data_IF_348704061473
#
_entry.id   IF_348704061473
#
_cell.length_a   1.000
_cell.length_b   1.000
_cell.length_c   1.000
_cell.angle_alpha   90.00
_cell.angle_beta   90.00
_cell.angle_gamma   90.00
#
_symmetry.space_group_name_H-M   'P 1'
#
loop_
_entity.id
_entity.type
_entity.pdbx_description
1 polymer ?
#
# COMPACT_ATOMS: atom_id res chain seq x y z
N UNK A 1 -26.34 -49.69 -31.84
CA UNK A 1 -24.89 -50.77 -32.42
C UNK A 1 -24.10 -49.99 -31.36
N UNK A 2 -23.62 -51.12 -30.31
CA UNK A 2 -22.94 -50.60 -29.30
C UNK A 2 -20.89 -50.69 -29.47
N UNK A 3 -19.94 -50.40 -28.67
CA UNK A 3 -19.03 -50.83 -28.62
C UNK A 3 -17.99 -49.63 -28.55
N UNK A 4 -17.68 -48.76 -27.48
CA UNK A 4 -17.09 -49.17 -26.09
C UNK A 4 -15.85 -50.17 -26.82
N UNK A 5 -14.47 -49.68 -25.63
CA UNK A 5 -13.37 -50.25 -25.60
C UNK A 5 -12.25 -49.45 -25.54
N UNK A 6 -11.55 -48.93 -24.34
CA UNK A 6 -10.98 -49.10 -23.35
C UNK A 6 -9.64 -49.26 -23.62
N UNK A 7 -8.30 -48.78 -22.91
CA UNK A 7 -8.36 -49.01 -21.49
C UNK A 7 -6.98 -49.03 -21.37
N UNK A 8 -6.52 -49.05 -20.12
CA UNK A 8 -5.52 -48.15 -19.55
C UNK A 8 -3.82 -48.95 -19.94
N UNK A 9 -2.77 -48.23 -19.55
CA UNK A 9 -1.29 -48.97 -19.09
C UNK A 9 -0.25 -47.92 -18.17
N UNK A 10 -0.60 -48.39 -17.74
CA UNK A 10 0.65 -47.57 -15.93
C UNK A 10 1.66 -48.36 -16.26
N UNK A 11 3.20 -48.28 -15.87
CA UNK A 11 4.04 -48.16 -15.12
C UNK A 11 5.40 -47.84 -15.85
N UNK A 12 6.69 -47.28 -15.41
CA UNK A 12 7.12 -47.37 -14.30
C UNK A 12 8.49 -46.73 -13.94
N UNK A 13 9.15 -45.99 -13.20
CA UNK A 13 10.04 -46.01 -12.25
C UNK A 13 11.53 -46.66 -12.97
N UNK A 14 12.59 -45.53 -12.96
CA UNK A 14 13.92 -46.25 -12.59
C UNK A 14 14.60 -45.44 -13.45
N UNK A 15 16.09 -44.66 -13.80
CA UNK A 15 16.87 -44.65 -12.83
C UNK A 15 18.12 -43.84 -12.88
N UNK A 16 19.13 -43.14 -11.70
CA UNK A 16 19.86 -42.34 -12.11
C UNK A 16 21.11 -42.88 -13.28
N UNK A 17 21.79 -41.77 -13.72
CA UNK A 17 23.58 -42.15 -13.40
C UNK A 17 23.92 -40.57 -13.89
N UNK A 18 25.12 -40.25 -13.09
CA UNK A 18 26.29 -39.34 -13.10
C UNK A 18 26.87 -39.03 -14.96
N UNK A 19 27.64 -37.88 -15.21
CA UNK A 19 28.76 -37.82 -16.02
C UNK A 19 28.68 -36.50 -16.18
N UNK A 20 29.14 -35.71 -16.05
CA UNK A 20 30.93 -35.28 -15.83
C UNK A 20 31.38 -34.56 -16.86
N UNK A 21 32.10 -33.21 -17.15
CA UNK A 21 32.37 -32.21 -17.83
C UNK A 21 34.24 -32.83 -18.41
N UNK A 22 34.09 -32.81 -19.84
CA UNK A 22 35.02 -32.58 -20.30
C UNK A 22 35.45 -30.68 -20.62
N UNK A 23 36.94 -30.61 -19.73
CA UNK A 23 37.86 -29.30 -20.44
C UNK A 23 38.68 -30.52 -20.88
N UNK A 24 39.25 -29.85 -22.25
CA UNK A 24 40.33 -30.36 -22.94
C UNK A 24 40.57 -28.52 -24.28
N UNK A 25 41.52 -28.33 -24.20
CA UNK A 25 42.84 -28.03 -24.53
C UNK A 25 42.86 -28.13 -26.10
N UNK A 26 43.76 -26.90 -26.21
CA UNK A 26 45.06 -26.47 -27.30
C UNK A 26 44.90 -27.34 -28.63
N UNK A 27 45.13 -26.42 -29.74
CA UNK A 27 46.11 -25.93 -31.07
C UNK A 27 46.20 -24.81 -30.86
N UNK A 28 47.66 -24.59 -30.86
CA UNK A 28 48.41 -23.60 -31.93
C UNK A 28 48.25 -24.07 -33.36
N UNK A 29 48.86 -23.57 -34.11
CA UNK A 29 49.92 -22.46 -34.44
C UNK A 29 49.49 -20.81 -35.37
N UNK A 30 50.38 -20.17 -36.59
CA UNK A 30 51.94 -20.33 -35.63
C UNK A 30 52.62 -18.51 -35.76
N UNK A 31 53.81 -18.42 -35.14
CA UNK A 31 54.36 -17.49 -35.17
C UNK A 31 54.18 -16.78 -36.28
N UNK A 32 53.87 -15.15 -36.39
CA UNK A 32 53.96 -14.50 -37.86
C UNK A 32 54.19 -13.13 -37.10
N UNK A 33 55.74 -12.58 -36.74
CA UNK A 33 56.12 -11.53 -36.31
C UNK A 33 55.62 -10.16 -37.68
N UNK A 34 54.52 -9.52 -37.74
CA UNK A 34 54.43 -7.77 -38.10
C UNK A 34 54.10 -6.98 -37.44
N UNK A 35 54.64 -5.87 -37.05
CA UNK A 35 54.94 -4.49 -35.95
C UNK A 35 53.37 -4.26 -36.93
N UNK A 36 52.21 -3.89 -36.16
CA UNK A 36 51.24 -3.29 -36.68
C UNK A 36 50.88 -2.25 -35.64
N UNK A 37 51.39 -0.59 -35.90
CA UNK A 37 50.76 0.42 -35.05
C UNK A 37 50.04 0.17 -33.70
N UNK A 38 50.89 0.61 -32.86
CA UNK A 38 49.65 1.23 -31.33
C UNK A 38 48.86 2.16 -31.87
N UNK A 39 48.04 1.85 -31.95
CA UNK A 39 46.53 2.85 -31.86
C UNK A 39 46.49 3.32 -30.90
N UNK A 40 47.30 4.44 -30.90
CA UNK A 40 47.10 4.93 -29.28
C UNK A 40 46.10 5.81 -29.58
N UNK A 41 45.65 5.24 -28.02
CA UNK A 41 44.50 6.52 -27.83
C UNK A 41 45.08 7.84 -27.60
N UNK A 42 44.13 8.00 -28.28
CA UNK A 42 44.56 9.75 -28.06
C UNK A 42 43.20 10.27 -27.18
N UNK A 43 44.16 9.82 -26.16
CA UNK A 43 43.42 10.87 -24.95
C UNK A 43 43.95 12.41 -25.05
N UNK A 44 43.37 13.23 -24.89
CA UNK A 44 43.13 14.68 -24.84
C UNK A 44 44.36 15.16 -23.92
N UNK A 45 45.33 15.22 -25.19
CA UNK A 45 46.44 16.00 -24.11
C UNK A 45 45.61 17.20 -23.99
N UNK A 46 45.48 17.53 -22.32
CA UNK A 46 45.34 19.13 -21.97
C UNK A 46 46.60 20.11 -22.27
N UNK A 47 45.56 20.78 -23.58
CA UNK A 47 46.31 21.98 -24.04
C UNK A 47 46.53 22.70 -22.87
N UNK A 48 47.92 22.93 -22.21
CA UNK A 48 47.95 23.95 -21.15
C UNK A 48 47.55 25.53 -21.69
N UNK A 49 46.71 25.75 -21.59
CA UNK A 49 46.22 27.64 -21.35
C UNK A 49 45.72 27.76 -19.92
N UNK A 50 46.52 27.33 -19.00
CA UNK A 50 46.54 28.07 -18.19
C UNK A 50 47.59 29.17 -17.06
N UNK A 51 48.36 30.01 -17.83
CA UNK A 51 49.57 30.70 -17.31
C UNK A 51 49.81 31.15 -16.01
N UNK A 52 48.66 31.29 -15.32
CA UNK A 52 48.24 31.85 -13.57
C UNK A 52 47.62 30.96 -12.87
N UNK A 53 47.66 29.21 -13.55
CA UNK A 53 46.95 28.73 -12.47
C UNK A 53 45.75 28.69 -11.86
N UNK A 54 44.79 29.59 -12.26
CA UNK A 54 43.84 29.86 -11.66
C UNK A 54 42.46 28.75 -11.41
N UNK A 55 42.23 27.50 -12.40
CA UNK A 55 41.46 27.17 -13.28
C UNK A 55 41.80 25.59 -12.61
N UNK A 56 42.77 25.42 -11.80
CA UNK A 56 42.87 24.36 -10.94
C UNK A 56 42.66 23.13 -11.61
N UNK A 57 43.32 21.76 -10.97
CA UNK A 57 43.57 20.61 -12.03
C UNK A 57 41.80 20.08 -12.12
N UNK A 58 41.51 19.49 -14.20
CA UNK A 58 40.48 19.10 -14.44
C UNK A 58 39.70 18.37 -13.17
N UNK A 59 38.23 18.67 -12.61
CA UNK A 59 37.88 17.79 -11.90
C UNK A 59 37.31 16.32 -12.99
N UNK A 60 37.41 15.34 -12.57
CA UNK A 60 36.73 14.42 -13.10
C UNK A 60 35.58 13.84 -13.28
N UNK A 61 34.72 13.07 -13.51
CA UNK A 61 33.23 12.46 -13.38
C UNK A 61 32.09 13.55 -13.94
N UNK A 62 32.25 14.57 -14.83
CA UNK A 62 30.92 15.58 -15.13
C UNK A 62 29.86 14.52 -16.28
N UNK A 63 30.45 13.90 -16.45
CA UNK A 63 29.72 12.87 -17.46
C UNK A 63 28.87 12.14 -16.27
N UNK A 64 29.58 11.39 -15.23
CA UNK A 64 29.12 10.92 -14.59
C UNK A 64 28.02 11.48 -13.48
N UNK A 65 28.24 12.46 -12.84
CA UNK A 65 27.44 13.30 -12.08
C UNK A 65 25.88 13.37 -13.02
N UNK A 66 25.98 14.10 -14.30
CA UNK A 66 24.83 14.57 -15.43
C UNK A 66 24.03 13.76 -15.55
N UNK A 67 24.67 12.68 -16.12
CA UNK A 67 23.56 11.05 -15.92
C UNK A 67 23.42 10.48 -14.72
N UNK A 68 23.67 10.79 -13.84
CA UNK A 68 23.06 10.35 -12.30
C UNK A 68 21.95 11.68 -12.22
N UNK A 69 22.14 12.68 -12.53
CA UNK A 69 21.15 13.95 -12.26
C UNK A 69 20.04 13.27 -13.24
N UNK A 70 20.23 13.29 -14.71
CA UNK A 70 19.15 12.91 -15.45
C UNK A 70 18.46 11.54 -14.74
N UNK A 71 19.34 10.29 -14.52
CA UNK A 71 18.15 8.98 -13.65
C UNK A 71 17.05 10.11 -12.72
N UNK A 72 17.68 10.80 -11.89
CA UNK A 72 17.12 10.88 -10.65
C UNK A 72 15.91 11.88 -11.19
N UNK A 73 16.10 12.72 -12.44
CA UNK A 73 14.79 13.65 -12.88
C UNK A 73 13.99 12.49 -13.47
N UNK A 74 14.53 11.66 -14.11
CA UNK A 74 13.65 10.64 -15.01
C UNK A 74 12.33 9.91 -14.09
N UNK A 75 13.55 9.44 -12.76
CA UNK A 75 12.96 8.56 -12.13
C UNK A 75 11.42 9.55 -10.99
N UNK A 76 11.80 11.07 -10.72
CA UNK A 76 11.17 12.00 -10.28
C UNK A 76 10.04 12.09 -11.09
N UNK A 77 10.25 12.58 -12.44
CA UNK A 77 8.75 12.71 -13.47
C UNK A 77 8.32 11.08 -13.59
N UNK A 78 9.01 10.16 -13.55
CA UNK A 78 8.22 8.84 -13.41
C UNK A 78 7.17 8.33 -12.31
N UNK A 79 7.67 8.97 -11.07
CA UNK A 79 7.01 9.10 -9.99
C UNK A 79 5.98 9.86 -9.68
N UNK A 80 6.31 11.64 -10.35
CA UNK A 80 5.33 12.49 -10.48
C UNK A 80 3.49 11.73 -11.47
N UNK A 81 4.31 10.97 -12.31
CA UNK A 81 3.06 10.87 -13.50
C UNK A 81 2.51 9.92 -12.99
N UNK A 82 2.99 8.75 -12.24
CA UNK A 82 2.50 7.43 -11.42
C UNK A 82 1.85 8.03 -9.97
N UNK A 83 1.95 9.23 -9.67
CA UNK A 83 1.07 10.16 -8.77
C UNK A 83 -0.50 10.61 -9.45
N UNK A 84 0.37 10.90 -10.17
CA UNK A 84 -0.90 11.72 -11.16
C UNK A 84 -2.33 10.87 -11.61
N UNK A 85 -1.62 9.63 -12.17
CA UNK A 85 -2.48 8.66 -12.39
C UNK A 85 -3.07 8.23 -11.39
N UNK A 86 -2.82 7.98 -9.98
CA UNK A 86 -3.08 7.49 -8.94
C UNK A 86 -4.44 8.75 -8.42
N UNK A 87 -3.42 9.88 -8.19
CA UNK A 87 -4.87 11.01 -8.34
C UNK A 87 -5.79 10.96 -9.05
N UNK A 88 -5.97 10.69 -10.29
CA UNK A 88 -7.14 11.12 -11.13
C UNK A 88 -8.08 9.97 -11.31
N UNK A 89 -7.54 9.11 -10.96
CA UNK A 89 -8.39 7.42 -10.69
C UNK A 89 -9.03 7.80 -9.34
N UNK A 90 -8.54 7.99 -8.08
CA UNK A 90 -8.93 8.69 -6.73
C UNK A 90 -10.06 9.28 -7.24
N UNK A 91 -9.76 10.40 -7.89
CA UNK A 91 -10.89 11.48 -8.23
C UNK A 91 -11.94 10.87 -9.08
N UNK A 92 -11.52 9.93 -10.41
CA UNK A 92 -12.97 9.01 -10.53
C UNK A 92 -13.24 8.45 -9.57
N UNK A 93 -13.40 8.06 -8.88
CA UNK A 93 -13.98 6.81 -7.77
C UNK A 93 -14.41 7.68 -7.21
N UNK A 94 -14.05 8.92 -6.55
CA UNK A 94 -14.82 9.63 -5.82
C UNK A 94 -16.15 10.05 -6.19
N UNK A 95 -16.07 10.35 -7.56
CA UNK A 95 -17.02 10.81 -8.75
C UNK A 95 -18.03 10.16 -8.64
N UNK A 96 -17.59 8.60 -8.71
CA UNK A 96 -18.39 7.48 -8.58
C UNK A 96 -19.59 7.41 -7.20
N UNK A 97 -18.33 7.35 -6.24
CA UNK A 97 -19.24 7.51 -4.83
C UNK A 97 -20.40 8.87 -4.83
N UNK A 98 -20.26 9.97 -5.19
CA UNK A 98 -20.86 10.83 -5.42
C UNK A 98 -22.00 10.52 -6.36
N UNK A 99 -21.91 9.96 -7.14
CA UNK A 99 -23.02 9.66 -8.06
C UNK A 99 -23.98 8.83 -7.43
N UNK A 100 -23.89 7.74 -6.53
CA UNK A 100 -24.83 6.84 -6.51
C UNK A 100 -25.23 7.37 -5.15
N UNK A 101 -26.61 7.21 -5.71
CA UNK A 101 -28.00 7.58 -4.60
C UNK A 101 -27.76 6.43 -3.66
N UNK A 102 -27.80 6.72 -2.61
CA UNK A 102 -28.58 5.47 -1.25
C UNK A 102 -29.71 5.54 -1.32
N UNK A 103 -30.43 3.91 -1.21
CA UNK A 103 -31.95 3.69 -0.89
C UNK A 103 -32.40 4.23 -0.17
N UNK A 104 -33.54 4.25 0.09
CA UNK A 104 -33.77 4.65 1.67
C UNK A 104 -34.92 3.50 2.04
N UNK A 105 -35.07 2.15 1.69
CA UNK A 105 -35.89 1.00 2.19
C UNK A 105 -35.02 -0.12 2.24
N UNK A 106 -34.87 -0.75 3.08
CA UNK A 106 -34.13 -2.01 3.34
C UNK A 106 -33.91 -3.09 2.43
N UNK A 107 -34.81 -3.68 1.27
CA UNK A 107 -34.64 -4.17 0.69
C UNK A 107 -33.70 -3.77 -0.72
N UNK A 108 -33.90 -2.71 -0.89
CA UNK A 108 -32.88 -2.03 -1.89
C UNK A 108 -31.69 -1.43 -1.43
N UNK A 109 -31.81 -1.55 -0.28
CA UNK A 109 -30.29 -1.09 0.19
C UNK A 109 -29.26 -2.61 0.23
N UNK A 110 -30.23 -3.45 0.46
CA UNK A 110 -29.33 -4.58 0.57
C UNK A 110 -28.47 -5.08 -1.18
N UNK A 111 -29.59 -4.98 -1.88
CA UNK A 111 -29.19 -4.74 -3.55
C UNK A 111 -28.35 -3.90 -3.79
N UNK A 112 -28.58 -2.35 -3.27
CA UNK A 112 -27.37 -1.23 -3.32
C UNK A 112 -25.83 -2.32 -2.45
N UNK A 113 -25.50 -2.84 -1.89
CA UNK A 113 -24.46 -3.52 -1.60
C UNK A 113 -23.78 -4.40 -2.13
N UNK A 114 -24.84 -5.61 -2.72
CA UNK A 114 -24.38 -6.64 -3.40
C UNK A 114 -23.70 -6.30 -4.76
N UNK A 115 -24.27 -5.27 -5.18
CA UNK A 115 -24.02 -3.96 -6.72
C UNK A 115 -22.27 -3.28 -5.90
N UNK A 116 -22.00 -3.42 -4.51
CA UNK A 116 -21.06 -2.57 -4.09
C UNK A 116 -19.31 -3.43 -4.50
N UNK A 117 -18.59 -3.06 -5.23
CA UNK A 117 -17.47 -3.05 -5.07
C UNK A 117 -16.78 -3.64 -3.60
N UNK A 118 -15.86 -4.41 -3.67
CA UNK A 118 -15.47 -4.91 -2.49
C UNK A 118 -14.49 -3.98 -1.71
N UNK A 119 -14.10 -3.15 -2.66
CA UNK A 119 -12.79 -1.86 -2.42
C UNK A 119 -13.59 -0.78 -1.85
N UNK A 120 -15.03 -0.28 -2.37
CA UNK A 120 -15.67 0.29 -2.02
C UNK A 120 -16.79 0.08 -0.95
N UNK A 121 -16.99 -0.87 -0.85
CA UNK A 121 -17.44 -1.83 0.35
C UNK A 121 -17.41 -0.92 1.68
N UNK A 122 -15.73 -1.10 2.17
CA UNK A 122 -15.93 -0.37 3.19
C UNK A 122 -15.97 1.05 3.76
N UNK A 123 -16.00 2.07 2.46
CA UNK A 123 -16.43 3.15 2.41
C UNK A 123 -17.66 2.90 2.80
N UNK A 124 -19.02 2.78 1.90
CA UNK A 124 -20.24 2.74 2.19
C UNK A 124 -20.94 1.78 3.65
N UNK A 125 -20.17 1.03 3.73
CA UNK A 125 -19.94 0.29 5.35
C UNK A 125 -20.11 1.70 6.45
N UNK A 126 -18.67 2.81 6.09
CA UNK A 126 -18.62 3.93 7.19
C UNK A 126 -19.56 5.03 6.97
N UNK A 127 -20.03 5.24 5.83
CA UNK A 127 -21.08 6.02 5.26
C UNK A 127 -22.80 5.42 6.05
N UNK A 128 -22.84 4.48 5.76
CA UNK A 128 -24.40 3.86 5.88
C UNK A 128 -24.23 3.20 7.47
N UNK A 129 -23.20 3.54 8.14
CA UNK A 129 -23.40 3.01 9.47
C UNK A 129 -24.78 3.37 10.49
N UNK A 130 -24.73 4.10 10.61
CA UNK A 130 -26.10 4.58 11.28
C UNK A 130 -27.03 3.96 10.80
N UNK A 131 -27.33 3.60 9.88
CA UNK A 131 -28.47 2.38 9.48
C UNK A 131 -28.17 1.06 9.05
N UNK A 132 -27.04 0.32 9.30
CA UNK A 132 -26.70 -0.43 9.69
C UNK A 132 -26.63 -1.22 11.07
N UNK A 133 -28.07 -1.16 11.11
CA UNK A 133 -28.96 -1.18 12.71
C UNK A 133 -29.19 -2.46 12.69
N UNK A 134 -29.59 -2.85 14.34
CA UNK A 134 -29.50 -4.52 14.25
C UNK A 134 -31.29 -4.68 13.30
N UNK A 135 -32.35 -3.68 13.33
CA UNK A 135 -33.48 -4.03 12.36
C UNK A 135 -33.02 -4.71 10.71
N UNK A 136 -31.62 -3.93 10.75
CA UNK A 136 -31.34 -4.09 8.92
C UNK A 136 -30.47 -5.34 8.90
N UNK A 137 -30.01 -6.34 10.21
CA UNK A 137 -29.42 -7.44 10.11
C UNK A 137 -30.59 -8.45 10.50
N UNK A 138 -31.32 -8.22 11.06
CA UNK A 138 -32.46 -9.29 11.41
C UNK A 138 -33.41 -9.25 10.56
N UNK A 139 -33.46 -8.44 9.22
CA UNK A 139 -34.22 -8.48 7.81
C UNK A 139 -33.46 -9.79 6.87
N UNK A 140 -31.82 -9.04 7.08
CA UNK A 140 -31.29 -9.99 5.78
C UNK A 140 -31.45 -11.62 6.59
N UNK A 141 -31.48 -11.38 8.10
CA UNK A 141 -31.54 -12.83 8.79
C UNK A 141 -32.54 -13.61 8.30
N UNK A 142 -33.94 -13.07 8.23
CA UNK A 142 -34.91 -13.56 8.18
C UNK A 142 -34.90 -13.79 6.28
N UNK A 143 -34.62 -13.23 5.18
CA UNK A 143 -34.05 -13.60 4.10
C UNK A 143 -33.70 -14.68 3.68
N UNK A 144 -32.37 -14.63 4.93
CA UNK A 144 -31.38 -15.62 4.30
C UNK A 144 -32.07 -17.17 5.07
N UNK A 145 -32.93 -16.89 6.04
CA UNK A 145 -33.80 -18.18 7.43
C UNK A 145 -34.70 -18.41 5.60
N UNK A 146 -35.50 -17.32 4.81
CA UNK A 146 -36.68 -18.46 4.40
C UNK A 146 -36.25 -18.80 2.78
N UNK A 147 -34.74 -18.61 2.21
CA UNK A 147 -34.40 -19.07 1.47
C UNK A 147 -33.24 -20.90 1.90
N UNK A 148 -33.44 -20.62 3.06
CA UNK A 148 -32.52 -21.92 3.91
C UNK A 148 -33.81 -22.84 3.96
N UNK A 149 -34.19 -22.77 3.88
CA UNK A 149 -35.47 -23.42 4.24
C UNK A 149 -36.85 -23.59 3.68
N UNK A 150 -36.45 -22.86 2.30
CA UNK A 150 -37.30 -23.26 0.79
C UNK A 150 -37.39 -24.67 0.77
N UNK A 151 -38.61 -25.46 0.34
CA UNK A 151 -38.90 -26.66 0.01
C UNK A 151 -38.34 -26.97 -0.83
N UNK A 152 -38.23 -26.21 -2.13
CA UNK A 152 -37.93 -26.30 -3.64
C UNK A 152 -36.33 -25.56 -3.95
N UNK A 153 -35.35 -25.93 -3.93
CA UNK A 153 -34.17 -25.59 -4.08
C UNK A 153 -33.38 -25.01 -5.64
N UNK A 154 -33.65 -24.31 -6.41
CA UNK A 154 -33.58 -23.99 -7.39
C UNK A 154 -31.73 -23.40 -7.20
N UNK A 155 -30.89 -23.65 -8.19
CA UNK A 155 -29.62 -23.19 -8.42
C UNK A 155 -29.32 -21.60 -8.29
N UNK A 156 -30.54 -20.65 -8.77
CA UNK A 156 -30.18 -19.38 -8.52
C UNK A 156 -30.70 -19.00 -7.33
N UNK A 157 -31.31 -19.62 -5.97
CA UNK A 157 -31.47 -19.64 -4.48
C UNK A 157 -30.69 -19.66 -3.58
N UNK A 158 -29.64 -21.21 -4.43
CA UNK A 158 -28.34 -21.34 -3.56
C UNK A 158 -27.20 -20.13 -3.98
N UNK A 159 -27.04 -19.27 -5.13
CA UNK A 159 -26.22 -18.53 -5.40
C UNK A 159 -26.38 -17.51 -4.74
N UNK A 160 -27.96 -16.83 -4.72
CA UNK A 160 -27.75 -15.99 -4.01
C UNK A 160 -27.85 -15.62 -2.54
N UNK A 161 -28.13 -16.90 -1.92
CA UNK A 161 -28.17 -17.34 -0.56
C UNK A 161 -26.42 -16.94 -0.16
N UNK A 162 -25.66 -18.00 -1.28
CA UNK A 162 -24.14 -17.51 -0.92
C UNK A 162 -23.72 -16.06 -0.87
N UNK A 163 -24.37 -15.42 -2.10
CA UNK A 163 -24.03 -14.07 -1.75
C UNK A 163 -24.39 -12.99 -0.48
N UNK A 164 -25.61 -13.09 -0.09
CA UNK A 164 -26.28 -12.94 1.25
C UNK A 164 -25.52 -12.72 2.37
N UNK A 165 -25.14 -14.70 2.03
CA UNK A 165 -24.53 -15.19 3.68
C UNK A 165 -22.76 -13.42 3.66
N UNK A 166 -22.38 -14.32 2.65
CA UNK A 166 -20.88 -13.19 2.22
C UNK A 166 -21.32 -11.86 2.79
N UNK A 167 -22.19 -11.50 2.09
CA UNK A 167 -22.71 -9.63 2.54
C UNK A 167 -22.69 -9.75 3.82
N UNK A 168 -23.85 -10.68 4.97
CA UNK A 168 -23.86 -10.30 6.37
C UNK A 168 -22.52 -10.46 7.01
N UNK A 169 -21.74 -11.18 6.47
CA UNK A 169 -20.17 -11.34 7.23
C UNK A 169 -19.67 -10.31 6.69
N UNK A 170 -19.43 -9.68 5.58
CA UNK A 170 -18.08 -8.69 5.36
C UNK A 170 -19.20 -7.12 6.19
N UNK A 171 -20.14 -6.98 6.14
CA UNK A 171 -21.11 -5.90 6.69
C UNK A 171 -20.64 -6.01 8.21
N UNK A 172 -20.89 -7.49 8.73
CA UNK A 172 -20.52 -7.36 10.37
C UNK A 172 -19.22 -7.31 10.98
N UNK A 173 -18.23 -7.87 9.55
CA UNK A 173 -16.45 -7.20 10.06
C UNK A 173 -16.61 -5.60 9.88
N UNK A 174 -17.21 -5.35 9.16
CA UNK A 174 -16.83 -4.10 8.87
C UNK A 174 -16.99 -3.08 9.69
N UNK A 175 -18.54 -3.40 10.31
CA UNK A 175 -19.17 -2.29 11.06
C UNK A 175 -18.41 -2.68 12.62
N UNK A 176 -18.17 -3.34 12.93
CA UNK A 176 -17.25 -3.94 14.07
C UNK A 176 -16.02 -3.07 14.14
N UNK A 177 -15.16 -3.56 13.17
CA UNK A 177 -14.09 -3.03 12.43
C UNK A 177 -14.55 -1.37 12.36
N UNK A 178 -15.45 -0.69 11.96
CA UNK A 178 -15.83 0.66 12.17
C UNK A 178 -15.57 1.36 13.69
N UNK A 179 -16.65 0.28 13.91
CA UNK A 179 -16.85 0.74 15.85
C UNK A 179 -15.73 0.73 16.99
N UNK A 180 -14.76 -0.09 16.16
CA UNK A 180 -13.05 -0.29 16.99
C UNK A 180 -12.77 0.95 16.79
N UNK A 181 -12.46 1.41 15.18
CA UNK A 181 -11.75 2.08 14.95
C UNK A 181 -12.48 4.09 15.60
N UNK A 182 -13.21 3.83 15.50
CA UNK A 182 -14.25 4.84 15.99
C UNK A 182 -13.65 5.06 17.66
N UNK A 183 -14.40 4.06 18.38
CA UNK A 183 -13.53 4.11 19.92
C UNK A 183 -11.74 4.18 19.88
N UNK A 184 -11.28 3.54 18.88
CA UNK A 184 -9.37 4.03 19.45
C UNK A 184 -9.57 5.71 18.65
N UNK A 185 -10.22 6.42 17.91
CA UNK A 185 -10.19 7.92 17.81
C UNK A 185 -10.68 8.43 18.79
N UNK A 186 -11.63 8.05 19.63
CA UNK A 186 -12.14 9.36 20.90
C UNK A 186 -11.14 8.90 21.82
N UNK A 187 -10.50 7.77 22.14
CA UNK A 187 -9.65 7.45 22.83
C UNK A 187 -8.48 8.35 22.79
N UNK A 188 -7.72 7.97 21.73
CA UNK A 188 -6.90 8.88 20.71
C UNK A 188 -6.41 10.37 21.06
N UNK A 189 -8.03 11.08 21.04
CA UNK A 189 -7.98 12.61 21.23
C UNK A 189 -7.81 12.60 22.36
N UNK A 190 -8.73 11.76 23.65
CA UNK A 190 -8.92 12.00 24.74
C UNK A 190 -7.35 12.24 25.50
N UNK A 191 -6.24 10.89 25.42
CA UNK A 191 -5.29 10.84 25.40
C UNK A 191 -4.25 12.09 24.74
N UNK A 192 -4.27 12.84 23.44
CA UNK A 192 -3.75 13.74 23.08
C UNK A 192 -4.14 15.03 24.21
N UNK A 193 -5.28 15.35 24.55
CA UNK A 193 -5.66 16.65 25.10
C UNK A 193 -4.94 16.06 26.68
N UNK A 194 -5.12 14.93 27.25
CA UNK A 194 -4.25 14.78 28.20
C UNK A 194 -2.62 15.62 28.28
N UNK A 195 -1.79 14.96 26.91
CA UNK A 195 -0.48 15.68 26.92
C UNK A 195 -0.42 17.08 26.81
N UNK A 196 -0.92 18.01 25.90
CA UNK A 196 -1.59 19.14 25.62
C UNK A 196 -1.41 19.93 26.58
N UNK A 197 -2.57 19.83 27.60
CA UNK A 197 -3.04 20.20 29.12
C UNK A 197 -2.10 20.25 30.10
N UNK A 198 -1.04 18.80 29.79
CA UNK A 198 -0.22 18.53 31.00
C UNK A 198 0.88 19.66 31.35
N UNK A 199 1.38 19.95 33.02
CA UNK A 199 2.00 20.71 33.42
C UNK A 199 3.25 19.91 33.50
N UNK A 200 3.58 18.98 33.36
CA UNK A 200 5.17 18.36 33.20
C UNK A 200 4.50 17.05 32.24
N UNK A 201 4.81 17.40 31.03
CA UNK A 201 4.32 16.57 29.53
C UNK A 201 5.42 15.46 29.68
N UNK A 202 6.73 15.60 29.70
CA UNK A 202 7.69 14.45 30.39
C UNK A 202 7.55 13.27 30.83
N UNK A 203 6.83 13.34 32.07
CA UNK A 203 5.87 12.97 33.52
C UNK A 203 4.93 12.21 33.18
N UNK A 204 4.19 13.15 32.14
CA UNK A 204 2.90 11.86 31.86
C UNK A 204 3.05 11.39 30.30
N UNK A 205 4.30 11.75 29.70
CA UNK A 205 4.42 10.42 28.72
C UNK A 205 4.92 9.39 29.15
N UNK A 206 5.97 9.35 30.06
CA UNK A 206 6.28 8.16 31.15
C UNK A 206 5.25 7.62 31.58
N UNK A 207 3.97 7.88 32.17
CA UNK A 207 3.27 7.64 32.40
C UNK A 207 2.22 6.74 31.43
N UNK A 208 2.24 7.30 30.03
CA UNK A 208 1.45 6.84 29.12
C UNK A 208 2.26 6.02 28.30
N UNK A 209 3.49 5.82 28.82
CA UNK A 209 3.92 4.52 28.10
C UNK A 209 3.86 3.26 28.82
N UNK A 210 4.21 3.55 30.01
CA UNK A 210 3.97 2.62 31.01
C UNK A 210 2.36 1.85 30.79
N UNK A 211 1.24 2.32 30.69
CA UNK A 211 0.41 1.72 30.41
C UNK A 211 -0.22 1.82 28.86
N UNK A 212 1.01 1.76 28.25
CA UNK A 212 0.39 1.48 26.74
C UNK A 212 -0.80 2.15 26.37
N UNK A 213 -0.81 3.64 26.30
CA UNK A 213 -1.71 4.55 26.06
C UNK A 213 -0.94 5.10 25.06
N UNK A 214 0.24 5.43 24.68
CA UNK A 214 0.90 5.87 23.28
C UNK A 214 0.77 5.09 22.03
N UNK A 215 -0.24 4.98 21.35
CA UNK A 215 -0.45 4.47 19.83
C UNK A 215 -0.04 5.34 18.88
N UNK A 216 -0.10 4.57 17.59
CA UNK A 216 -0.07 5.23 16.49
C UNK A 216 -1.36 6.15 15.94
N UNK A 217 -2.80 5.82 16.26
CA UNK A 217 -3.58 6.89 16.64
C UNK A 217 -3.15 8.79 17.27
N UNK A 218 -2.57 8.00 18.67
CA UNK A 218 -2.25 9.51 18.99
C UNK A 218 -1.38 10.28 17.93
N UNK A 219 -0.72 9.43 17.14
CA UNK A 219 0.32 9.98 16.72
C UNK A 219 -0.21 10.54 15.60
N UNK A 220 -0.91 9.95 14.66
CA UNK A 220 -1.81 10.15 13.40
C UNK A 220 -1.82 11.98 13.64
N UNK A 221 -3.12 11.92 14.63
CA UNK A 221 -3.53 13.00 15.26
C UNK A 221 -3.10 14.10 15.81
N UNK A 222 -2.27 13.97 15.93
CA UNK A 222 -0.88 14.95 16.42
C UNK A 222 -0.25 15.73 14.77
N UNK A 223 0.45 14.59 14.33
CA UNK A 223 0.60 14.93 13.01
C UNK A 223 -0.56 16.22 11.82
N UNK A 224 -1.85 15.52 12.22
CA UNK A 224 -2.94 16.17 11.54
C UNK A 224 -3.11 17.62 11.85
N UNK A 225 -3.17 17.64 13.45
CA UNK A 225 -2.80 19.05 13.67
C UNK A 225 -1.54 19.76 14.07
N UNK A 226 -0.76 19.18 13.61
CA UNK A 226 0.36 20.16 13.36
C UNK A 226 -0.09 20.50 11.92
N UNK A 227 -0.03 19.89 10.87
CA UNK A 227 -0.37 20.40 9.65
C UNK A 227 -1.31 21.25 9.56
N UNK A 228 -2.76 21.24 10.48
CA UNK A 228 -3.32 22.20 10.41
C UNK A 228 -3.07 23.91 11.15
N UNK A 229 -2.25 23.69 11.99
CA UNK A 229 -1.55 24.83 12.71
C UNK A 229 -1.28 25.17 11.55
N UNK A 230 0.46 24.45 10.74
CA UNK A 230 1.09 25.21 9.42
C UNK A 230 0.05 25.95 8.47
N UNK A 231 -0.91 25.10 8.26
CA UNK A 231 -2.03 25.59 6.80
C UNK A 231 -3.10 27.09 7.95
N UNK A 232 -2.64 27.31 9.31
CA UNK A 232 -3.11 28.58 9.79
C UNK A 232 -2.42 29.22 10.40
N UNK A 233 -1.40 28.97 10.35
CA UNK A 233 -0.07 30.47 10.43
C UNK A 233 0.47 30.64 12.02
N UNK A 234 0.09 28.93 12.35
CA UNK A 234 0.12 29.38 14.11
C UNK A 234 1.63 28.48 14.49
N UNK A 235 2.66 29.08 14.18
CA UNK A 235 4.24 28.61 14.06
C UNK A 235 4.43 28.25 15.48
N UNK A 236 4.11 28.56 16.17
CA UNK A 236 4.57 28.89 17.34
C UNK A 236 4.12 27.50 18.27
N UNK A 237 2.23 26.93 17.47
CA UNK A 237 1.69 26.07 18.41
C UNK A 237 2.32 24.75 17.65
N UNK A 238 2.78 24.82 16.33
CA UNK A 238 3.09 23.85 15.36
C UNK A 238 4.26 23.19 15.83
N UNK A 239 5.38 23.96 16.10
CA UNK A 239 6.96 23.67 16.85
C UNK A 239 6.84 23.07 18.14
N UNK A 240 5.76 23.17 19.03
CA UNK A 240 5.23 23.40 20.49
C UNK A 240 4.78 21.79 20.10
N UNK A 241 3.81 21.56 19.48
CA UNK A 241 3.67 20.22 19.03
C UNK A 241 4.84 18.90 18.37
N UNK A 242 5.45 19.60 17.67
CA UNK A 242 6.64 19.03 16.62
C UNK A 242 7.28 18.53 17.91
N UNK A 243 7.68 19.00 18.80
CA UNK A 243 8.30 19.02 19.61
C UNK A 243 7.93 17.65 21.12
N UNK A 244 7.01 17.63 20.84
CA UNK A 244 5.76 16.90 21.56
C UNK A 244 5.56 15.32 20.36
N UNK A 245 6.09 15.43 19.66
CA UNK A 245 5.57 14.70 18.36
C UNK A 245 7.15 13.80 18.45
N UNK A 246 8.38 14.57 18.19
CA UNK A 246 9.85 14.02 18.56
C UNK A 246 10.27 13.34 19.47
N UNK A 247 9.42 13.54 21.21
CA UNK A 247 9.21 12.94 22.26
C UNK A 247 8.48 11.50 22.49
N UNK A 248 7.78 11.57 21.81
CA UNK A 248 6.81 10.32 21.74
C UNK A 248 7.41 9.13 20.99
N UNK A 249 7.96 10.19 19.84
CA UNK A 249 8.55 8.69 18.68
C UNK A 249 9.82 8.22 19.22
N UNK A 250 10.81 8.70 20.53
CA UNK A 250 11.19 7.94 21.16
C UNK A 250 10.89 7.01 21.82
N UNK A 251 9.77 6.95 22.58
CA UNK A 251 9.15 5.98 23.62
C UNK A 251 8.34 5.23 22.60
N UNK A 252 8.05 5.55 21.69
CA UNK A 252 6.87 4.40 20.70
C UNK A 252 8.39 3.84 19.90
N UNK A 253 9.00 2.75 20.94
CA UNK A 253 9.71 1.56 19.82
C UNK A 253 8.69 1.16 19.08
N UNK A 254 9.41 0.31 17.86
CA UNK A 254 8.30 -0.60 17.26
C UNK A 254 8.15 -2.05 17.50
#
# INVERSE_FOLDING_TARGET
>A
MALSIGGAAARGIGAAASGVVPLRRLCAPPAGAAQGSSRRCRGIRCVGWDPEGILGPPRGGHIARLEFTKRLMKDADAREEFNRQLRQENERRRALRESRAVPDKIPELIEFFLDTEARELEYEIARLRPRLTKEFFDHVQLELSQLRFAVSRTKEMEDRLIELEAMQKVLQEGTEAYDKMQADLVLARERLSKILQSKDRKATLLEMVERNELTRSVLALLDENIASAINSDQKEAAAFMENIRATMLKYMTA
#
